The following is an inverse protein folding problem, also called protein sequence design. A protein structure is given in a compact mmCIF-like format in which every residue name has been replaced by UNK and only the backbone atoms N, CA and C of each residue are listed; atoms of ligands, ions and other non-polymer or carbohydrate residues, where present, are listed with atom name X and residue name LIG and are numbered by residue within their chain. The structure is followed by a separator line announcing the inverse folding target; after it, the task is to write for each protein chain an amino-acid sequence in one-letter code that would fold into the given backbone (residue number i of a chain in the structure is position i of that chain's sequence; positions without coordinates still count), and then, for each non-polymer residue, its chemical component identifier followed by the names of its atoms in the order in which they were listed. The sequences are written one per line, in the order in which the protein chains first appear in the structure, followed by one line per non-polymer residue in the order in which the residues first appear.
data_IF_388298587963
#
_entry.id   IF_388298587963
#
_cell.length_a   1.000
_cell.length_b   1.000
_cell.length_c   1.000
_cell.angle_alpha   90.00
_cell.angle_beta   90.00
_cell.angle_gamma   90.00
#
_symmetry.space_group_name_H-M   'P 1'
#
loop_
_entity.id
_entity.type
_entity.pdbx_description
1 polymer ?
#
# COMPACT_ATOMS: atom_id res chain seq x y z
N UNK A 1 6.88 9.31 5.95
CA UNK A 1 7.32 10.54 4.44
C UNK A 1 6.86 9.34 3.18
N UNK A 2 5.93 8.82 3.53
CA UNK A 2 5.97 7.12 2.80
C UNK A 2 4.78 7.62 1.79
N UNK A 3 3.95 7.80 1.56
CA UNK A 3 3.04 8.25 0.74
C UNK A 3 3.02 8.41 -1.36
N UNK A 4 4.19 8.94 -1.27
CA UNK A 4 5.01 9.42 -2.72
C UNK A 4 6.17 8.40 -2.60
N UNK A 5 7.00 7.92 -2.21
CA UNK A 5 7.77 6.75 -2.19
C UNK A 5 6.50 5.41 -2.83
N UNK A 6 5.88 4.92 -2.25
CA UNK A 6 4.58 4.03 -2.46
C UNK A 6 4.11 4.54 -3.87
N UNK A 7 2.96 5.37 -3.83
CA UNK A 7 3.34 5.88 -5.14
C UNK A 7 4.13 5.84 -6.37
N UNK A 8 5.22 6.33 -6.27
CA UNK A 8 6.30 6.35 -7.02
C UNK A 8 6.84 4.99 -7.45
N UNK A 9 7.23 4.06 -6.79
CA UNK A 9 7.35 2.66 -6.75
C UNK A 9 6.28 1.76 -7.62
N UNK A 10 5.12 2.17 -7.01
CA UNK A 10 3.82 1.33 -7.77
C UNK A 10 4.11 1.78 -9.14
N UNK A 11 4.38 2.84 -9.41
CA UNK A 11 4.07 3.58 -10.75
C UNK A 11 5.17 3.06 -11.97
N UNK A 12 6.59 2.57 -11.15
CA UNK A 12 7.74 2.16 -11.80
C UNK A 12 7.12 0.70 -11.86
N UNK A 13 6.59 -0.10 -11.04
CA UNK A 13 6.64 -1.54 -11.03
C UNK A 13 5.58 -1.43 -12.03
N UNK A 14 4.25 -1.02 -11.95
CA UNK A 14 3.09 -1.56 -13.22
C UNK A 14 3.61 -0.94 -14.56
N UNK A 15 4.68 -0.18 -14.32
CA UNK A 15 5.15 0.48 -15.54
C UNK A 15 6.28 -0.76 -16.42
N UNK A 16 7.07 -1.22 -15.36
CA UNK A 16 7.87 -2.45 -16.36
C UNK A 16 7.35 -3.79 -15.96
N UNK A 17 6.06 -3.69 -15.70
CA UNK A 17 5.55 -5.08 -15.41
C UNK A 17 4.53 -5.00 -16.72
N UNK A 18 4.38 -3.96 -17.66
CA UNK A 18 3.80 -3.57 -18.88
C UNK A 18 2.01 -3.62 -18.62
N UNK A 19 1.68 -3.52 -17.43
CA UNK A 19 0.36 -3.46 -17.63
C UNK A 19 -0.47 -2.69 -18.28
N UNK A 20 -1.92 -2.83 -18.33
CA UNK A 20 -2.60 -1.68 -19.07
C UNK A 20 -2.79 -0.68 -18.39
N UNK A 21 -3.58 0.21 -19.22
CA UNK A 21 -3.94 1.53 -17.87
C UNK A 21 -4.38 1.18 -17.04
N UNK A 22 -6.11 0.37 -17.40
CA UNK A 22 -6.36 0.28 -16.39
C UNK A 22 -6.21 -0.43 -15.03
N UNK A 23 -5.12 -1.41 -15.19
CA UNK A 23 -4.57 -2.52 -14.32
C UNK A 23 -3.62 -1.32 -13.60
N UNK A 24 -3.04 -0.36 -14.35
CA UNK A 24 -2.37 0.16 -13.85
C UNK A 24 -3.16 0.96 -12.69
N UNK A 25 -4.02 1.68 -12.62
CA UNK A 25 -5.22 2.45 -11.93
C UNK A 25 -5.40 1.73 -10.93
N UNK A 26 -5.59 0.12 -11.05
CA UNK A 26 -5.90 -0.60 -9.81
C UNK A 26 -4.40 -0.94 -8.97
N UNK A 27 -3.58 -1.05 -9.58
CA UNK A 27 -2.33 -0.82 -9.12
C UNK A 27 -1.72 -0.02 -7.59
N UNK A 28 -1.41 0.67 -8.60
CA UNK A 28 -1.39 2.82 -8.04
C UNK A 28 -2.24 2.95 -7.27
N UNK A 29 -3.84 2.93 -7.30
CA UNK A 29 -5.02 3.56 -6.28
C UNK A 29 -4.85 1.99 -5.39
N UNK A 30 -4.18 1.66 -5.03
CA UNK A 30 -4.29 0.92 -4.15
C UNK A 30 -3.63 1.39 -3.23
N UNK A 31 -2.33 2.37 -2.83
CA UNK A 31 -1.90 3.15 -1.93
C UNK A 31 -2.91 3.91 -1.17
N UNK A 32 -4.45 4.15 -1.53
CA UNK A 32 -5.26 4.63 -1.10
C UNK A 32 -5.16 4.09 0.63
N UNK A 33 -4.44 3.28 0.96
CA UNK A 33 -4.78 3.01 2.62
C UNK A 33 -4.02 3.97 3.31
N UNK A 34 -2.64 4.68 2.71
CA UNK A 34 -2.34 5.66 3.55
C UNK A 34 -2.72 6.60 3.80
N UNK A 35 -4.29 6.50 3.38
CA UNK A 35 -5.29 7.75 4.15
C UNK A 35 -5.61 7.89 5.50
N UNK A 36 -5.15 6.14 5.97
CA UNK A 36 -5.21 6.41 7.28
C UNK A 36 -4.28 6.72 8.68
N UNK A 37 -3.47 7.35 7.78
CA UNK A 37 -2.12 8.25 8.25
C UNK A 37 -2.75 9.96 8.61
N UNK A 38 -4.21 10.21 8.17
CA UNK A 38 -5.11 11.00 8.19
C UNK A 38 -5.80 10.90 9.47
N UNK A 39 -5.77 9.71 9.86
CA UNK A 39 -6.64 9.22 11.28
C UNK A 39 -5.46 8.57 12.54
N UNK A 40 -4.17 9.31 12.55
CA UNK A 40 -3.22 9.17 13.47
C UNK A 40 -3.28 10.57 14.09
N UNK A 41 -2.65 10.44 15.19
CA UNK A 41 -2.67 11.72 16.23
C UNK A 41 -0.60 12.00 17.39
N UNK A 42 0.24 12.41 16.49
CA UNK A 42 -0.10 13.48 15.66
C UNK A 42 0.06 12.84 13.79
N UNK A 43 -0.97 13.68 13.13
CA UNK A 43 -1.06 13.52 11.89
C UNK A 43 0.25 13.27 10.99
N UNK A 44 1.19 14.14 11.35
CA UNK A 44 2.55 14.15 10.92
C UNK A 44 3.42 14.10 11.81
N UNK A 45 4.61 12.73 11.54
CA UNK A 45 5.56 12.56 12.90
C UNK A 45 6.75 12.12 11.60
N UNK A 46 7.34 12.58 11.51
CA UNK A 46 8.59 12.23 10.37
C UNK A 46 9.67 11.15 11.23
N UNK A 47 9.33 10.97 12.45
CA UNK A 47 10.35 9.96 13.97
C UNK A 47 9.62 8.59 14.08
N UNK A 48 8.32 8.56 13.83
CA UNK A 48 7.20 7.65 14.61
C UNK A 48 7.59 6.54 13.16
N UNK A 49 7.61 5.00 13.77
CA UNK A 49 7.72 3.90 13.02
C UNK A 49 5.76 4.08 11.88
N UNK A 50 6.12 4.10 10.40
CA UNK A 50 5.05 3.84 10.04
C UNK A 50 4.27 2.80 9.83
N UNK A 51 4.63 1.65 10.50
CA UNK A 51 4.29 0.35 10.23
C UNK A 51 3.19 0.39 11.28
N UNK A 52 3.47 0.25 12.87
CA UNK A 52 2.92 0.71 13.93
C UNK A 52 2.30 1.41 14.29
N UNK A 53 2.00 2.47 13.84
CA UNK A 53 1.16 3.72 13.79
C UNK A 53 -0.34 3.94 13.52
N UNK A 54 -0.89 3.30 12.52
CA UNK A 54 -2.13 3.44 11.68
C UNK A 54 -2.81 2.41 11.96
N UNK A 55 -4.22 2.82 11.94
CA UNK A 55 -5.28 1.51 12.31
C UNK A 55 -5.40 0.64 11.64
N UNK A 56 -5.25 1.04 10.03
CA UNK A 56 -4.93 -0.49 9.10
C UNK A 56 -3.93 -0.85 8.84
N UNK A 57 -2.57 -0.23 9.21
CA UNK A 57 -1.79 -1.33 9.07
C UNK A 57 -1.38 -2.14 10.66
N UNK A 58 -1.89 -1.39 11.75
CA UNK A 58 -2.16 -2.25 13.14
C UNK A 58 -2.74 -3.50 13.14
N UNK A 59 -3.76 -3.83 11.88
CA UNK A 59 -4.72 -4.83 11.75
C UNK A 59 -4.60 -4.93 10.05
N UNK A 60 -3.22 -4.85 9.26
CA UNK A 60 -2.46 -5.27 8.29
C UNK A 60 -3.43 -7.15 7.80
N UNK A 61 -3.35 -7.48 9.00
CA UNK A 61 -3.26 -9.18 8.55
C UNK A 61 -5.26 -9.54 7.98
N UNK A 62 -6.22 -8.60 8.64
CA UNK A 62 -7.51 -8.28 7.95
C UNK A 62 -7.39 -8.34 5.68
N UNK A 63 -6.82 -6.68 5.85
CA UNK A 63 -6.79 -6.10 4.56
C UNK A 63 -5.55 -7.11 3.93
N UNK A 64 -4.61 -7.72 4.77
CA UNK A 64 -4.25 -8.62 3.34
C UNK A 64 -4.99 -9.86 3.24
N UNK A 65 -5.54 -10.65 4.11
CA UNK A 65 -6.73 -11.65 4.00
C UNK A 65 -7.16 -10.78 2.46
N UNK A 66 -8.27 -9.80 3.09
CA UNK A 66 -8.79 -9.66 1.59
C UNK A 66 -8.30 -9.66 0.65
N UNK A 67 -7.09 -8.80 0.38
CA UNK A 67 -6.38 -8.57 -0.39
C UNK A 67 -5.91 -9.77 -1.68
N UNK A 68 -5.52 -10.85 -0.44
CA UNK A 68 -5.13 -12.24 -1.19
C UNK A 68 -6.35 -12.72 -1.82
N UNK A 69 -7.47 -12.72 -1.42
CA UNK A 69 -8.73 -12.86 -2.06
C UNK A 69 -9.49 -12.52 -3.35
N UNK A 70 -8.54 -10.47 -3.15
CA UNK A 70 -8.83 -9.74 -4.14
C UNK A 70 -7.88 -10.45 -5.46
N UNK A 71 -6.89 -10.96 -5.56
CA UNK A 71 -5.99 -11.69 -6.34
C UNK A 71 -7.04 -12.65 -7.15
N UNK A 72 -7.69 -13.46 -6.85
CA UNK A 72 -8.58 -14.15 -7.46
C UNK A 72 -9.71 -13.76 -8.50
N UNK A 73 -10.01 -12.04 -8.29
CA UNK A 73 -11.13 -11.58 -9.29
C UNK A 73 -10.39 -10.70 -10.17
N UNK A 74 -11.52 -9.97 -10.71
CA UNK A 74 -11.41 -9.05 -11.65
C UNK A 74 -10.56 -8.00 -11.39
N UNK A 75 -10.54 -7.67 -9.69
CA UNK A 75 -10.10 -6.71 -9.16
C UNK A 75 -8.14 -7.19 -8.75
N UNK A 76 -7.90 -8.26 -9.19
CA UNK A 76 -6.27 -8.66 -9.60
C UNK A 76 -5.38 -7.81 -9.10
N UNK A 77 -4.97 -6.59 -9.81
CA UNK A 77 -4.11 -5.94 -9.45
C UNK A 77 -4.06 -4.62 -7.95
N UNK A 78 -5.57 -4.78 -8.09
CA UNK A 78 -6.03 -3.95 -6.81
C UNK A 78 -5.37 -4.32 -5.61
N UNK A 79 -5.65 -5.75 -5.32
CA UNK A 79 -5.30 -6.92 -4.49
C UNK A 79 -3.64 -6.78 -4.25
N UNK A 80 -3.05 -6.84 -5.48
CA UNK A 80 -1.47 -6.97 -5.50
C UNK A 80 -1.23 -5.63 -4.92
N UNK A 81 -1.29 -4.62 -5.52
CA UNK A 81 -1.21 -3.16 -5.11
C UNK A 81 -1.03 -3.19 -3.61
N UNK A 82 -2.30 -3.68 -3.08
CA UNK A 82 -2.40 -3.59 -1.14
C UNK A 82 -1.04 -4.10 -0.31
N UNK A 83 -0.87 -5.45 -1.38
CA UNK A 83 0.25 -6.84 -0.79
C UNK A 83 1.93 -5.53 -1.26
N UNK A 84 1.69 -5.25 -2.07
CA UNK A 84 2.71 -4.93 -2.62
C UNK A 84 3.05 -3.22 -1.67
N UNK A 85 2.45 -2.12 -1.13
CA UNK A 85 2.24 -1.54 -0.39
C UNK A 85 3.00 -1.79 1.16
N UNK A 86 2.00 -2.81 1.54
CA UNK A 86 2.45 -3.69 2.63
C UNK A 86 3.89 -3.90 2.64
N UNK A 87 4.47 -4.59 1.43
CA UNK A 87 5.52 -5.33 1.38
C UNK A 87 6.34 -4.03 2.08
N UNK A 88 6.23 -2.99 1.01
CA UNK A 88 7.37 -1.62 1.20
C UNK A 88 7.39 -1.44 2.50
N UNK A 89 6.40 -1.27 3.51
CA UNK A 89 6.03 -0.80 4.39
C UNK A 89 7.23 -1.29 5.65
N UNK A 90 7.13 -2.87 5.40
CA UNK A 90 7.30 -3.74 6.19
C UNK A 90 9.27 -3.57 5.70
N UNK A 91 10.04 -3.56 4.30
CA UNK A 91 11.03 -2.91 4.18
C UNK A 91 11.17 -1.75 4.95
N UNK A 92 10.82 -0.90 4.61
CA UNK A 92 11.00 0.32 6.22
C UNK A 92 11.17 0.52 6.95
N UNK A 93 10.95 -0.74 7.81
CA UNK A 93 11.18 -0.35 9.32
C UNK A 93 12.55 -1.10 9.52
N UNK A 94 13.17 -0.08 10.57
CA UNK A 94 14.66 -0.36 10.67
C UNK A 94 14.42 -1.75 11.80
N UNK A 95 15.37 -2.48 10.86
CA UNK A 95 15.77 -3.43 11.91
C UNK A 95 16.82 -3.43 12.79
#
# INVERSE_FOLDING_TARGET
MDILVHIGLSLLVAFFLGLSQRDMYYFVGANIIDIDHLLSDPVYDPTRNSFESHIIHHNWLPVSFVSVLLTLTKYKWFGLGILFHFFLDWISLPI
#
